data_IF_107247194355
#
_entry.id   IF_107247194355
#
_cell.length_a   1.000
_cell.length_b   1.000
_cell.length_c   1.000
_cell.angle_alpha   90.00
_cell.angle_beta   90.00
_cell.angle_gamma   90.00
#
_symmetry.space_group_name_H-M   'P 1'
#
loop_
_entity.id
_entity.type
_entity.pdbx_description
1 polymer ?
#
# COMPACT_ATOMS: atom_id res chain seq x y z
N UNK A 1 -19.45 -6.36 9.94
CA UNK A 1 -19.61 -6.55 8.31
C UNK A 1 -17.80 -6.47 7.95
N UNK A 2 -16.94 -5.56 8.59
CA UNK A 2 -16.01 -5.30 8.60
C UNK A 2 -15.34 -6.89 8.39
N UNK A 3 -15.35 -7.89 9.50
CA UNK A 3 -14.81 -8.79 9.48
C UNK A 3 -15.04 -9.69 8.59
N UNK A 4 -16.83 -9.67 7.93
CA UNK A 4 -17.02 -10.77 6.99
C UNK A 4 -16.34 -10.31 5.66
N UNK A 5 -16.38 -9.69 5.57
CA UNK A 5 -15.21 -9.04 4.37
C UNK A 5 -13.69 -9.29 4.14
N UNK A 6 -12.99 -9.35 5.20
CA UNK A 6 -11.68 -9.42 5.78
C UNK A 6 -11.86 -11.36 5.35
N UNK A 7 -12.68 -12.20 5.97
CA UNK A 7 -12.74 -13.38 6.08
C UNK A 7 -12.57 -13.76 4.75
N UNK A 8 -14.16 -12.99 3.24
CA UNK A 8 -14.27 -13.17 2.18
C UNK A 8 -13.38 -13.05 1.15
N UNK A 9 -12.64 -12.05 1.50
CA UNK A 9 -11.84 -11.86 0.53
C UNK A 9 -10.56 -12.32 -0.22
N UNK A 10 -10.31 -12.41 -1.48
CA UNK A 10 -9.08 -12.95 -1.69
C UNK A 10 -7.77 -12.50 -2.37
N UNK A 11 -7.99 -11.23 -1.81
CA UNK A 11 -6.74 -10.18 -1.87
C UNK A 11 -7.52 -8.66 -1.27
N UNK A 12 -6.75 -7.98 -0.60
CA UNK A 12 -6.86 -6.21 -0.06
C UNK A 12 -6.14 -5.65 -0.45
N UNK A 13 -6.32 -5.09 -2.02
CA UNK A 13 -5.51 -3.93 -2.38
C UNK A 13 -5.78 -2.82 -1.86
N UNK A 14 -4.95 -1.98 -1.35
CA UNK A 14 -5.06 -0.50 -0.94
C UNK A 14 -4.15 -0.05 -1.99
N UNK A 15 -5.53 0.91 -2.38
CA UNK A 15 -5.14 2.05 -3.78
C UNK A 15 -5.59 3.48 -3.55
N UNK A 16 -5.39 4.34 -3.46
CA UNK A 16 -3.81 4.43 -3.24
C UNK A 16 -3.76 4.63 -1.32
N UNK A 17 -2.30 3.84 -1.20
CA UNK A 17 -1.72 3.96 0.37
C UNK A 17 -1.11 5.46 0.60
N UNK A 18 -1.84 5.95 1.25
CA UNK A 18 -0.82 7.43 2.04
C UNK A 18 0.13 7.09 3.02
N UNK A 19 0.70 7.71 2.96
CA UNK A 19 1.88 7.74 4.69
C UNK A 19 1.01 7.44 5.98
N UNK A 20 -0.22 8.05 6.19
CA UNK A 20 -0.81 8.30 7.12
C UNK A 20 -1.54 6.32 7.08
N UNK A 21 -2.13 6.12 6.06
CA UNK A 21 -2.58 4.88 6.22
C UNK A 21 -1.36 3.57 6.29
N UNK A 22 -0.16 4.14 6.15
CA UNK A 22 0.95 2.72 5.86
C UNK A 22 1.17 2.73 7.18
N UNK A 23 1.18 4.31 7.94
CA UNK A 23 1.79 4.22 9.21
C UNK A 23 0.67 3.42 10.26
N UNK A 24 -0.30 3.45 10.26
CA UNK A 24 -1.31 2.95 10.65
C UNK A 24 -1.19 1.45 10.51
N UNK A 25 -1.35 0.90 9.44
CA UNK A 25 -1.46 -0.13 9.38
C UNK A 25 0.05 -1.04 9.74
N UNK A 26 0.96 -0.44 9.39
CA UNK A 26 2.98 -0.51 10.25
C UNK A 26 2.15 -0.93 11.80
N UNK A 27 1.85 0.05 12.11
CA UNK A 27 1.69 0.29 14.18
C UNK A 27 0.42 -0.27 14.56
N UNK A 28 -0.83 -0.76 13.72
CA UNK A 28 -1.68 -1.90 14.14
C UNK A 28 -2.57 -1.03 14.61
N UNK A 29 -2.82 0.78 14.33
CA UNK A 29 -3.80 1.95 14.78
C UNK A 29 -4.70 1.37 13.59
N UNK A 30 -6.35 1.17 14.07
CA UNK A 30 -7.52 1.46 12.86
C UNK A 30 -8.43 2.66 13.43
N UNK A 31 -8.14 3.97 12.81
CA UNK A 31 -9.12 4.87 13.05
C UNK A 31 -10.49 4.99 12.01
N UNK A 32 -10.61 3.83 11.37
CA UNK A 32 -11.62 3.91 10.41
C UNK A 32 -11.44 2.48 9.85
N UNK A 33 -12.32 2.44 8.53
CA UNK A 33 -13.16 0.94 8.35
C UNK A 33 -12.07 0.60 7.37
N UNK A 34 -11.18 1.08 6.88
CA UNK A 34 -10.11 0.55 5.66
C UNK A 34 -9.39 -0.39 7.18
N UNK A 35 -8.63 0.33 7.71
CA UNK A 35 -7.80 -0.03 8.70
C UNK A 35 -8.43 -0.89 9.69
N UNK A 36 -9.36 -1.19 10.14
CA UNK A 36 -10.01 -2.60 11.10
C UNK A 36 -9.71 -3.25 10.03
N UNK A 37 -10.28 -3.17 8.67
CA UNK A 37 -10.57 -4.47 7.80
C UNK A 37 -8.96 -5.14 7.67
N UNK A 38 -8.03 -4.07 7.30
CA UNK A 38 -6.53 -4.78 7.23
C UNK A 38 -6.36 -5.52 8.75
N UNK A 39 -6.59 -5.09 9.74
CA UNK A 39 -5.84 -5.96 10.97
C UNK A 39 -7.05 -7.29 10.94
N UNK A 40 -8.39 -7.64 10.12
CA UNK A 40 -8.59 -8.64 10.21
C UNK A 40 -8.84 -9.47 9.10
N UNK A 41 -8.16 -8.86 8.17
CA UNK A 41 -7.77 -9.97 7.29
C UNK A 41 -6.82 -10.51 6.87
N UNK A 42 -7.14 -11.71 6.26
CA UNK A 42 -6.43 -12.51 6.10
C UNK A 42 -5.95 -12.96 4.86
N UNK A 43 -6.45 -12.45 3.60
CA UNK A 43 -5.91 -12.32 2.70
C UNK A 43 -4.21 -11.78 1.93
N UNK A 44 -3.83 -12.32 1.03
CA UNK A 44 -2.81 -11.60 0.60
C UNK A 44 -3.19 -9.98 0.57
N UNK A 45 -2.12 -8.92 0.57
CA UNK A 45 -2.36 -7.65 0.47
C UNK A 45 -1.14 -7.26 -0.19
N UNK A 46 -1.59 -5.89 -1.24
CA UNK A 46 -1.02 -5.57 -2.16
C UNK A 46 -1.44 -3.97 -1.63
N UNK A 47 -0.11 -3.28 -1.70
CA UNK A 47 -0.11 -2.10 -1.30
C UNK A 47 0.41 -1.29 -2.19
N UNK A 48 -0.45 0.08 -2.48
CA UNK A 48 0.13 1.15 -3.67
C UNK A 48 0.23 2.09 -3.47
N UNK A 49 1.57 2.35 -2.92
CA UNK A 49 1.64 3.84 -2.28
C UNK A 49 1.62 4.94 -3.21
N UNK A 50 1.03 5.95 -2.60
CA UNK A 50 1.00 7.56 -3.37
C UNK A 50 1.31 8.65 -2.58
N UNK A 51 2.09 9.11 -2.46
CA UNK A 51 2.38 10.59 -1.94
C UNK A 51 3.74 11.42 -2.06
N UNK A 52 3.53 12.45 -1.62
CA UNK A 52 4.37 13.74 -2.02
C UNK A 52 5.91 13.29 -1.92
N UNK A 53 7.04 13.72 -2.94
CA UNK A 53 8.03 12.46 -2.79
C UNK A 53 8.91 12.85 -1.63
N UNK A 54 8.73 14.04 -0.83
CA UNK A 54 9.32 14.35 0.80
C UNK A 54 8.66 13.33 1.75
N UNK A 55 7.79 13.19 1.71
CA UNK A 55 6.62 12.02 2.47
C UNK A 55 7.55 10.97 2.41
N UNK A 56 7.37 10.34 1.04
CA UNK A 56 7.73 8.97 0.54
C UNK A 56 9.38 8.58 1.20
N UNK A 57 10.23 9.49 0.99
CA UNK A 57 11.36 8.96 1.40
C UNK A 57 11.97 9.69 2.86
N UNK A 58 10.62 10.47 3.72
CA UNK A 58 10.78 10.59 5.08
C UNK A 58 11.51 9.29 5.63
N UNK A 59 12.30 9.04 6.82
CA UNK A 59 12.23 7.94 7.29
C UNK A 59 11.66 7.02 8.06
N UNK A 60 10.85 7.99 8.52
CA UNK A 60 9.51 7.08 9.05
C UNK A 60 8.11 6.39 8.23
N UNK A 61 8.15 7.09 6.84
CA UNK A 61 7.83 6.37 5.72
C UNK A 61 8.39 5.30 5.07
N UNK A 62 10.10 5.26 5.83
CA UNK A 62 10.50 4.14 4.96
C UNK A 62 10.76 2.86 5.41
N UNK A 63 10.59 3.48 6.98
CA UNK A 63 10.61 2.25 8.45
C UNK A 63 9.15 1.59 8.26
N UNK A 64 7.78 2.34 8.14
CA UNK A 64 6.79 1.65 7.72
C UNK A 64 6.29 0.88 6.59
N UNK A 65 7.14 1.23 5.77
CA UNK A 65 7.13 0.07 4.46
C UNK A 65 8.13 -0.65 4.64
N UNK A 66 9.24 -0.80 5.40
CA UNK A 66 10.10 -1.90 5.18
C UNK A 66 9.22 -2.87 6.50
N UNK A 67 8.48 -2.69 7.11
CA UNK A 67 7.72 -2.89 8.51
C UNK A 67 6.70 -3.87 7.41
N UNK A 68 5.89 -3.24 7.41
CA UNK A 68 5.07 -3.88 6.14
C UNK A 68 5.28 -4.85 4.75
N UNK A 69 6.45 -4.42 4.49
CA UNK A 69 7.27 -5.57 2.94
C UNK A 69 7.45 -7.09 3.90
N UNK A 70 8.16 -6.69 5.24
CA UNK A 70 8.42 -7.69 5.87
C UNK A 70 7.42 -8.90 6.54
N UNK A 71 6.01 -8.24 6.74
CA UNK A 71 5.09 -9.40 6.63
C UNK A 71 4.75 -10.36 5.75
N UNK A 72 4.36 -11.33 6.22
CA UNK A 72 4.16 -12.88 5.10
C UNK A 72 2.74 -12.00 3.78
N UNK A 73 2.75 -12.36 2.91
CA UNK A 73 1.48 -12.13 1.68
C UNK A 73 1.46 -10.52 1.81
N UNK A 74 2.59 -9.57 2.06
CA UNK A 74 2.16 -8.39 1.59
C UNK A 74 3.31 -8.65 0.74
N UNK A 75 3.12 -7.13 -0.35
CA UNK A 75 3.78 -6.65 -1.08
C UNK A 75 3.40 -5.27 -1.56
N UNK A 76 4.23 -4.73 -1.50
CA UNK A 76 3.99 -2.75 -1.78
C UNK A 76 4.71 -2.67 -3.09
N UNK A 77 3.98 -2.16 -4.14
CA UNK A 77 4.00 -1.90 -5.46
C UNK A 77 4.46 -0.36 -5.70
N UNK A 78 5.38 -0.22 -6.21
CA UNK A 78 5.87 1.59 -6.20
C UNK A 78 5.98 2.07 -5.04
N UNK A 79 6.00 3.21 -4.48
CA UNK A 79 5.57 4.34 -5.93
C UNK A 79 6.20 4.51 -7.21
N UNK A 80 5.87 5.09 -8.13
CA UNK A 80 6.24 5.30 -9.35
C UNK A 80 7.14 6.37 -9.10
N UNK A 81 8.31 6.93 -9.72
CA UNK A 81 9.23 7.80 -9.23
C UNK A 81 9.19 8.22 -11.10
N UNK A 82 8.79 9.30 -11.50
CA UNK A 82 8.55 9.64 -13.22
C UNK A 82 9.86 10.05 -13.61
N UNK A 83 10.82 10.30 -12.62
CA UNK A 83 12.00 11.17 -13.13
C UNK A 83 12.34 11.87 -13.81
N UNK A 84 11.19 12.74 -14.39
CA UNK A 84 10.83 13.55 -15.39
C UNK A 84 11.22 15.04 -14.81
N UNK A 85 10.79 15.02 -13.73
CA UNK A 85 10.25 16.59 -13.02
C UNK A 85 11.09 17.59 -12.77
N UNK A 86 11.51 18.74 -13.67
CA UNK A 86 12.57 19.46 -13.35
C UNK A 86 12.87 19.63 -11.76
N UNK A 87 12.10 19.80 -10.94
CA UNK A 87 12.30 19.70 -9.79
C UNK A 87 12.43 18.54 -9.23
N UNK A 88 12.68 17.33 -9.38
CA UNK A 88 13.01 16.23 -9.36
C UNK A 88 12.31 15.48 -8.03
N UNK A 89 11.95 16.26 -6.98
CA UNK A 89 10.92 15.65 -5.80
C UNK A 89 9.80 15.57 -5.60
N UNK A 90 9.30 15.99 -6.86
CA UNK A 90 7.95 16.34 -7.39
C UNK A 90 7.33 14.85 -7.87
N UNK A 91 8.53 13.97 -8.55
CA UNK A 91 8.07 12.64 -9.13
C UNK A 91 7.99 11.63 -8.66
N UNK A 92 8.46 11.82 -7.31
CA UNK A 92 8.71 10.62 -6.42
C UNK A 92 7.75 10.64 -5.70
N UNK A 93 6.96 9.55 -5.46
CA UNK A 93 5.89 9.26 -4.83
C UNK A 93 4.90 8.52 -5.41
N UNK A 94 4.54 9.03 -6.83
CA UNK A 94 3.18 8.76 -7.95
C UNK A 94 2.65 7.28 -7.42
N UNK A 95 1.13 7.21 -7.61
CA UNK A 95 0.46 5.88 -8.07
C UNK A 95 1.56 5.06 -8.98
N UNK A 96 1.64 4.27 -9.11
CA UNK A 96 1.50 3.07 -10.61
C UNK A 96 0.83 3.38 -11.37
N UNK A 97 0.65 2.97 -12.68
CA UNK A 97 0.09 3.03 -13.71
C UNK A 97 -1.53 2.26 -13.11
N UNK A 98 -2.55 2.20 -13.92
CA UNK A 98 -3.92 1.21 -13.66
C UNK A 98 -3.56 -0.17 -14.60
N UNK A 99 -2.01 -0.13 -15.26
CA UNK A 99 -2.14 -1.25 -16.00
C UNK A 99 -1.45 -2.15 -15.05
N UNK A 100 -0.28 -1.29 -14.04
CA UNK A 100 0.03 -2.48 -13.04
C UNK A 100 -0.27 -2.45 -11.98
N UNK A 101 -1.60 -1.83 -11.86
CA UNK A 101 -2.06 -2.32 -10.49
C UNK A 101 -3.09 -3.42 -10.53
N UNK A 102 -3.90 -3.41 -11.97
CA UNK A 102 -4.35 -4.45 -12.43
C UNK A 102 -3.27 -5.67 -12.81
N UNK A 103 -2.69 -5.79 -13.39
CA UNK A 103 -1.72 -6.82 -13.56
C UNK A 103 -0.90 -7.45 -11.99
N UNK A 104 -0.61 -6.80 -11.48
CA UNK A 104 -0.08 -6.98 -9.43
C UNK A 104 -1.72 -8.01 -9.27
N UNK A 105 -2.67 -7.51 -9.34
CA UNK A 105 -4.01 -7.73 -8.45
C UNK A 105 -3.65 -9.09 -9.28
N UNK A 106 -3.96 -9.34 -10.69
CA UNK A 106 -4.36 -10.92 -11.38
C UNK A 106 -3.73 -11.81 -11.29
N UNK A 107 -2.16 -11.24 -10.67
CA UNK A 107 -1.20 -12.32 -10.65
C UNK A 107 -1.65 -12.55 -9.42
N UNK A 108 -1.90 -11.94 -8.37
CA UNK A 108 -1.86 -12.22 -7.00
C UNK A 108 -3.12 -13.56 -6.73
N UNK A 109 -4.19 -13.08 -7.35
CA UNK A 109 -5.47 -13.94 -7.46
C UNK A 109 -4.91 -15.30 -8.41
N UNK A 110 -3.91 -15.62 -8.93
CA UNK A 110 -3.77 -16.67 -10.14
C UNK A 110 -2.83 -17.72 -9.33
N UNK A 111 -2.84 -19.07 -9.15
CA UNK A 111 -2.35 -19.94 -8.32
C UNK A 111 -1.01 -20.20 -9.10
#
# INVERSE_FOLDING_TARGET
>A
MHIDLAQKADVLAIVPASANTMACMAQGFAPNALTSLYLANRAPVLIFPAMNGNMWTHPATQQNAAILAAREHHRIVGPEDSGMLACGAEGQGRLVSVDVIVEEILHTLTP
#
